data_IF_826896605582
#
_entry.id   IF_826896605582
#
_cell.length_a   1.000
_cell.length_b   1.000
_cell.length_c   1.000
_cell.angle_alpha   90.00
_cell.angle_beta   90.00
_cell.angle_gamma   90.00
#
_symmetry.space_group_name_H-M   'P 1'
#
loop_
_entity.id
_entity.type
_entity.pdbx_description
1 polymer ?
#
# COMPACT_ATOMS: atom_id res chain seq x y z
N UNK A 1 -28.62 -8.68 -0.94
CA UNK A 1 -28.95 -7.86 -1.57
C UNK A 1 -28.16 -6.69 0.31
N UNK A 2 -27.74 -5.50 -0.22
CA UNK A 2 -26.79 -5.04 0.97
C UNK A 2 -27.36 -3.84 1.64
N UNK A 3 -28.09 -3.72 2.81
CA UNK A 3 -28.88 -3.67 3.57
C UNK A 3 -28.11 -2.04 4.39
N UNK A 4 -28.98 -0.92 3.45
CA UNK A 4 -28.20 0.41 4.13
C UNK A 4 -28.90 0.79 5.33
N UNK A 5 -27.93 0.46 6.21
CA UNK A 5 -28.27 0.88 7.85
C UNK A 5 -28.63 1.93 7.50
N UNK A 6 -29.80 2.49 8.35
CA UNK A 6 -30.79 3.84 8.63
C UNK A 6 -29.76 5.27 9.19
N UNK A 7 -30.16 6.17 8.30
CA UNK A 7 -29.46 7.69 8.51
C UNK A 7 -30.07 8.31 9.79
N UNK A 8 -30.09 7.51 10.62
CA UNK A 8 -29.99 8.32 12.39
C UNK A 8 -28.72 8.99 12.17
N UNK A 9 -29.57 10.32 12.53
CA UNK A 9 -28.63 11.27 12.90
C UNK A 9 -28.56 11.40 14.58
N UNK A 10 -27.30 11.13 14.72
CA UNK A 10 -27.20 11.14 16.49
C UNK A 10 -27.38 12.16 16.98
N UNK A 11 -28.24 12.50 18.25
CA UNK A 11 -29.05 13.30 18.90
C UNK A 11 -27.74 14.55 19.08
N UNK A 12 -26.91 13.69 19.97
CA UNK A 12 -25.71 14.34 20.82
C UNK A 12 -25.12 15.42 19.78
N UNK A 13 -25.27 15.31 18.35
CA UNK A 13 -24.00 16.53 17.91
C UNK A 13 -25.18 17.38 16.60
N UNK A 14 -25.78 17.79 17.83
CA UNK A 14 -27.31 19.42 17.78
C UNK A 14 -26.77 19.56 16.44
N UNK A 15 -28.16 19.98 15.95
CA UNK A 15 -28.69 20.53 14.52
C UNK A 15 -28.07 21.71 14.02
N UNK A 16 -27.11 22.06 14.26
CA UNK A 16 -25.93 22.73 13.69
C UNK A 16 -25.28 22.18 12.03
N UNK A 17 -26.13 22.54 11.36
CA UNK A 17 -25.59 22.12 9.96
C UNK A 17 -23.95 22.34 9.73
N UNK A 18 -22.88 21.91 10.58
CA UNK A 18 -21.91 21.98 9.88
C UNK A 18 -21.44 21.70 8.68
N UNK A 19 -21.42 22.00 7.75
CA UNK A 19 -20.64 21.69 6.61
C UNK A 19 -19.54 20.91 6.80
N UNK A 20 -18.61 20.57 7.33
CA UNK A 20 -17.32 19.90 7.70
C UNK A 20 -18.07 18.18 8.35
N UNK A 21 -18.88 18.40 8.64
CA UNK A 21 -19.35 16.93 9.39
C UNK A 21 -20.02 16.25 8.63
N UNK A 22 -19.47 15.28 7.92
CA UNK A 22 -20.00 13.63 6.79
C UNK A 22 -20.33 12.84 8.09
N UNK A 23 -21.28 12.13 7.78
CA UNK A 23 -21.56 11.03 8.93
C UNK A 23 -20.80 10.08 7.40
N UNK A 24 -20.18 9.38 7.58
CA UNK A 24 -19.97 8.16 6.96
C UNK A 24 -20.95 7.10 6.80
N UNK A 25 -21.35 6.42 5.93
CA UNK A 25 -22.10 5.34 5.70
C UNK A 25 -21.58 4.14 6.62
N UNK A 26 -22.21 3.15 7.03
CA UNK A 26 -21.90 2.21 7.99
C UNK A 26 -22.71 1.06 7.53
N UNK A 27 -22.10 -0.36 7.05
CA UNK A 27 -22.80 -1.62 6.80
C UNK A 27 -23.22 -2.77 7.35
N UNK A 28 -23.64 -3.25 8.04
CA UNK A 28 -23.05 -4.67 8.73
C UNK A 28 -22.53 -5.64 7.21
N UNK A 29 -21.69 -6.57 8.02
CA UNK A 29 -20.78 -7.24 7.77
C UNK A 29 -21.57 -8.80 7.61
N UNK A 30 -21.87 -8.89 6.28
CA UNK A 30 -22.30 -10.43 6.41
C UNK A 30 -21.41 -11.41 6.01
N UNK A 31 -20.71 -10.99 5.31
CA UNK A 31 -19.45 -11.62 4.10
C UNK A 31 -18.85 -10.55 3.78
N UNK A 32 -17.48 -10.94 4.21
CA UNK A 32 -16.16 -9.86 4.19
C UNK A 32 -15.64 -9.53 2.74
N UNK A 33 -15.94 -11.28 2.18
CA UNK A 33 -15.63 -10.67 1.20
C UNK A 33 -15.65 -9.96 0.04
N UNK A 34 -17.22 -10.25 0.11
CA UNK A 34 -18.35 -9.62 -1.02
C UNK A 34 -18.37 -7.95 -0.96
N UNK A 35 -18.43 -7.79 0.49
CA UNK A 35 -18.17 -6.35 0.72
C UNK A 35 -16.94 -5.90 0.38
N UNK A 36 -15.64 -6.45 0.13
CA UNK A 36 -14.14 -6.46 -0.03
C UNK A 36 -13.98 -6.06 -1.85
N UNK A 37 -14.96 -7.00 -2.68
CA UNK A 37 -14.98 -7.49 -3.78
C UNK A 37 -16.29 -5.90 -4.58
N UNK A 38 -17.16 -5.52 -3.65
CA UNK A 38 -17.70 -4.46 -4.10
C UNK A 38 -17.10 -3.28 -4.00
N UNK A 39 -16.97 -2.77 -2.49
CA UNK A 39 -16.00 -1.37 -2.49
C UNK A 39 -14.86 -1.37 -3.27
N UNK A 40 -14.08 -2.61 -3.08
CA UNK A 40 -12.39 -2.34 -3.08
C UNK A 40 -11.96 -2.28 -4.59
N UNK A 41 -12.66 -3.68 -5.22
CA UNK A 41 -12.05 -4.57 -6.45
C UNK A 41 -12.77 -3.38 -8.01
N UNK A 42 -14.15 -3.45 -6.98
CA UNK A 42 -15.46 -3.04 -8.32
C UNK A 42 -15.43 -1.27 -8.10
N UNK A 43 -15.34 -0.71 -7.28
CA UNK A 43 -15.46 1.32 -6.83
C UNK A 43 -14.41 1.51 -5.98
N UNK A 44 -12.94 0.89 -6.59
CA UNK A 44 -11.43 1.57 -6.34
C UNK A 44 -11.59 2.31 -4.74
N UNK A 45 -12.23 2.09 -3.87
CA UNK A 45 -11.66 2.00 -2.17
C UNK A 45 -10.28 1.65 -1.91
N UNK A 46 -9.92 2.53 -1.25
CA UNK A 46 -8.74 2.23 -0.43
C UNK A 46 -8.60 1.22 0.33
N UNK A 47 -9.70 1.17 1.02
CA UNK A 47 -10.01 -0.05 1.70
C UNK A 47 -11.44 0.03 2.53
N UNK A 48 -11.57 -0.73 3.82
CA UNK A 48 -12.20 -0.51 4.62
C UNK A 48 -11.76 -0.34 6.07
N UNK A 49 -12.69 -0.21 6.99
CA UNK A 49 -12.16 0.13 8.63
C UNK A 49 -13.56 -1.09 8.86
N UNK A 50 -13.12 -1.74 9.39
CA UNK A 50 -13.80 -2.77 10.42
C UNK A 50 -14.27 -2.20 11.98
N UNK A 51 -15.24 -1.82 11.93
CA UNK A 51 -15.49 -1.66 13.88
C UNK A 51 -16.21 -2.74 14.52
N UNK A 52 -15.49 -3.26 15.42
CA UNK A 52 -16.69 -4.08 16.22
C UNK A 52 -18.28 -3.39 17.03
N UNK A 53 -19.04 -3.52 16.58
CA UNK A 53 -20.55 -3.63 16.91
C UNK A 53 -20.95 -3.23 18.66
N UNK A 54 -20.28 -4.10 19.26
CA UNK A 54 -20.21 -4.64 20.95
C UNK A 54 -19.14 -3.96 21.66
N UNK A 55 -18.03 -3.44 21.15
CA UNK A 55 -17.31 -2.79 21.65
C UNK A 55 -17.57 -0.83 21.74
N UNK A 56 -17.27 -0.52 22.50
CA UNK A 56 -17.34 0.81 23.36
C UNK A 56 -16.08 1.88 22.35
N UNK A 57 -16.47 3.14 21.87
CA UNK A 57 -15.75 4.28 21.24
C UNK A 57 -14.49 3.92 21.63
N UNK A 58 -13.50 3.77 20.75
CA UNK A 58 -12.17 4.02 21.58
C UNK A 58 -11.32 2.84 22.19
N UNK A 59 -12.04 1.93 22.25
CA UNK A 59 -11.28 0.87 22.74
C UNK A 59 -10.64 0.42 21.84
N UNK A 60 -8.95 -0.22 22.56
CA UNK A 60 -8.27 -1.03 21.78
C UNK A 60 -8.72 -1.99 21.62
N UNK A 61 -8.24 -2.13 19.85
CA UNK A 61 -8.48 -3.80 19.08
C UNK A 61 -9.85 -3.44 18.61
N UNK A 62 -11.05 -2.72 19.26
CA UNK A 62 -12.40 -2.55 18.42
C UNK A 62 -12.30 -2.02 16.56
N UNK A 63 -11.35 -1.25 16.66
CA UNK A 63 -11.03 -0.82 14.71
C UNK A 63 -10.02 -1.71 14.10
N UNK A 64 -10.32 -2.34 13.12
CA UNK A 64 -9.32 -2.83 12.24
C UNK A 64 -9.56 -2.31 10.97
N UNK A 65 -8.27 -1.48 10.33
CA UNK A 65 -8.08 -1.01 8.89
C UNK A 65 -7.62 -2.20 7.95
N UNK A 66 -8.41 -2.45 7.05
CA UNK A 66 -7.92 -3.58 5.99
C UNK A 66 -8.01 -2.40 4.36
N UNK A 67 -6.59 -2.66 3.96
CA UNK A 67 -6.28 -1.74 2.93
C UNK A 67 -6.06 -2.81 2.13
N UNK A 68 -6.13 -2.44 0.54
CA UNK A 68 -5.32 -3.15 -0.34
C UNK A 68 -4.44 -2.92 -0.27
N UNK A 69 -3.11 -4.37 -0.47
CA UNK A 69 -2.13 -4.09 -1.01
C UNK A 69 -1.39 -4.26 -2.33
N UNK A 70 -1.02 -3.32 -2.80
CA UNK A 70 -0.25 -3.61 -4.43
C UNK A 70 0.75 -3.90 -4.01
N UNK A 71 1.34 -4.80 -5.41
CA UNK A 71 2.25 -5.59 -5.80
C UNK A 71 2.93 -5.33 -7.15
N UNK A 72 4.34 -4.95 -7.39
CA UNK A 72 4.57 -4.70 -8.81
C UNK A 72 6.16 -5.40 -8.73
N UNK A 73 6.23 -5.58 -9.47
CA UNK A 73 7.95 -6.41 -9.84
C UNK A 73 8.54 -5.48 -10.49
N UNK A 74 9.96 -5.12 -10.07
CA UNK A 74 10.18 -3.99 -10.17
C UNK A 74 12.14 -4.60 -10.44
N UNK A 75 12.51 -4.36 -11.71
CA UNK A 75 14.21 -4.67 -11.82
C UNK A 75 15.20 -3.95 -10.79
N UNK A 76 15.97 -4.49 -10.08
CA UNK A 76 17.17 -3.83 -9.15
C UNK A 76 17.59 -2.82 -9.91
N UNK A 77 17.80 -1.13 -9.66
CA UNK A 77 18.89 -0.59 -10.48
C UNK A 77 19.76 -0.12 -9.35
N UNK A 78 19.75 -0.40 -8.24
CA UNK A 78 20.42 0.29 -7.03
C UNK A 78 20.17 0.38 -5.63
N UNK A 79 20.79 1.18 -5.04
CA UNK A 79 20.56 1.07 -3.63
C UNK A 79 20.68 2.35 -2.97
N UNK A 80 19.66 2.91 -2.19
CA UNK A 80 19.56 4.07 -1.45
C UNK A 80 20.52 4.18 -0.20
N UNK A 81 21.34 5.26 0.42
CA UNK A 81 22.04 4.85 1.75
C UNK A 81 20.50 5.07 2.79
N UNK A 82 21.01 4.53 3.90
CA UNK A 82 19.88 5.04 5.26
C UNK A 82 20.14 6.61 6.00
N UNK A 83 19.12 7.05 6.39
CA UNK A 83 19.49 9.29 6.66
C UNK A 83 20.69 8.62 7.42
N UNK A 84 21.22 9.41 7.31
CA UNK A 84 22.03 9.93 8.12
C UNK A 84 22.39 10.29 10.18
N UNK A 85 21.33 10.91 10.48
CA UNK A 85 20.49 10.65 11.71
C UNK A 85 20.08 9.04 11.78
N UNK A 86 19.95 8.33 11.40
CA UNK A 86 19.06 7.04 12.00
C UNK A 86 20.32 6.34 12.39
N UNK A 87 19.58 5.32 12.83
CA UNK A 87 20.51 3.64 13.73
C UNK A 87 21.58 3.20 12.57
N UNK A 88 20.87 3.53 11.26
CA UNK A 88 21.29 2.72 10.37
C UNK A 88 22.39 3.64 9.34
N UNK A 89 22.92 4.29 9.96
CA UNK A 89 23.38 5.39 9.17
C UNK A 89 24.97 4.82 8.65
N UNK A 90 25.44 5.31 7.50
CA UNK A 90 26.44 3.92 6.73
C UNK A 90 26.07 3.13 6.15
N UNK A 91 24.35 2.40 6.34
CA UNK A 91 24.08 1.38 5.57
C UNK A 91 22.94 1.57 4.85
N UNK A 92 22.57 0.54 3.56
CA UNK A 92 21.71 0.18 2.89
C UNK A 92 20.26 0.94 3.45
N UNK A 93 19.25 1.87 3.05
CA UNK A 93 18.24 2.47 3.83
C UNK A 93 16.90 1.77 2.77
N UNK A 94 17.24 1.62 1.33
CA UNK A 94 16.52 1.44 0.52
C UNK A 94 17.02 0.56 -0.87
N UNK A 95 15.98 -0.14 -1.72
CA UNK A 95 16.15 -1.02 -2.58
C UNK A 95 15.66 0.35 -3.89
N UNK A 96 16.72 0.35 -5.10
CA UNK A 96 15.73 1.14 -6.02
C UNK A 96 15.74 0.36 -7.07
N UNK A 97 14.05 0.35 -7.45
CA UNK A 97 13.82 -0.02 -8.55
C UNK A 97 12.92 0.76 -9.72
N UNK A 98 13.07 0.17 -10.93
CA UNK A 98 12.49 0.48 -12.27
C UNK A 98 12.26 -0.24 -12.70
N UNK A 99 10.84 0.11 -13.77
CA UNK A 99 10.81 -0.58 -14.32
C UNK A 99 11.33 -0.76 -15.98
N UNK A 100 10.94 -1.63 -16.54
CA UNK A 100 11.69 -1.30 -18.30
C UNK A 100 11.79 -0.55 -19.24
N UNK A 101 10.20 0.09 -19.31
CA UNK A 101 9.52 0.33 -20.56
C UNK A 101 9.53 1.66 -20.08
N UNK A 102 8.98 1.94 -19.01
CA UNK A 102 8.67 3.11 -18.35
C UNK A 102 9.45 3.59 -17.44
N UNK A 103 10.79 4.48 -17.25
CA UNK A 103 11.18 5.23 -16.29
C UNK A 103 10.16 5.66 -15.05
N UNK A 104 10.41 4.72 -14.23
CA UNK A 104 9.41 4.82 -12.84
C UNK A 104 10.31 4.70 -11.68
N UNK A 105 11.39 5.32 -11.40
CA UNK A 105 11.85 4.92 -10.28
C UNK A 105 11.37 4.88 -8.70
N UNK A 106 11.45 3.74 -7.95
CA UNK A 106 10.87 3.73 -6.58
C UNK A 106 11.73 3.57 -5.83
N UNK A 107 11.63 4.09 -4.32
CA UNK A 107 12.66 3.80 -3.06
C UNK A 107 12.49 2.84 -2.34
N UNK A 108 12.41 1.14 -2.09
CA UNK A 108 11.78 0.41 -1.34
C UNK A 108 12.02 0.37 0.38
N UNK A 109 11.74 1.05 0.97
CA UNK A 109 12.22 0.56 2.34
C UNK A 109 11.60 -0.53 2.69
N UNK A 110 11.66 -1.12 4.12
CA UNK A 110 11.25 -1.99 5.40
C UNK A 110 12.64 -2.85 5.08
N UNK A 111 13.69 -3.08 4.66
CA UNK A 111 14.81 -3.82 4.62
C UNK A 111 14.98 -4.22 6.18
N UNK A 112 15.14 -5.65 6.75
CA UNK A 112 15.79 -6.30 7.98
C UNK A 112 17.27 -5.52 7.87
N UNK A 113 17.70 -5.77 9.36
CA UNK A 113 18.86 -5.17 9.82
C UNK A 113 19.93 -6.57 9.38
N UNK A 114 19.45 -7.35 8.76
CA UNK A 114 20.22 -9.05 7.63
C UNK A 114 20.75 -8.15 6.14
N UNK A 115 19.47 -7.70 5.64
CA UNK A 115 19.30 -7.32 4.73
C UNK A 115 20.07 -6.09 4.51
N UNK A 116 19.88 -5.33 5.46
CA UNK A 116 21.05 -3.99 5.21
C UNK A 116 22.23 -4.03 5.03
N UNK A 117 23.48 -5.02 5.81
CA UNK A 117 24.02 -5.49 6.17
C UNK A 117 24.50 -6.67 5.20
N UNK A 118 23.69 -7.10 4.26
CA UNK A 118 24.28 -7.81 3.01
C UNK A 118 24.15 -7.21 1.75
N UNK A 119 23.50 -6.13 1.86
CA UNK A 119 23.13 -5.09 0.34
C UNK A 119 24.12 -4.08 0.49
N UNK A 120 24.36 -3.45 1.90
CA UNK A 120 25.87 -2.87 2.01
C UNK A 120 27.04 -3.52 1.49
N UNK A 121 27.38 -4.65 1.73
CA UNK A 121 28.48 -5.06 1.48
C UNK A 121 28.46 -5.33 -0.06
N UNK A 122 27.63 -6.03 -0.34
CA UNK A 122 27.71 -6.13 -1.96
C UNK A 122 26.57 -6.30 -2.49
N UNK A 123 26.76 -5.00 -2.30
CA UNK A 123 25.17 -4.05 -3.67
C UNK A 123 25.13 -4.51 -4.84
N UNK A 124 25.97 -4.83 -5.68
CA UNK A 124 26.41 -5.52 -7.32
C UNK A 124 25.81 -6.45 -7.17
N UNK A 125 25.76 -7.69 -6.64
CA UNK A 125 25.24 -9.21 -6.52
C UNK A 125 24.33 -8.71 -6.71
N UNK A 126 22.81 -7.66 -6.44
CA UNK A 126 21.12 -7.55 -6.54
C UNK A 126 21.24 -6.79 -7.84
N UNK A 127 22.12 -5.84 -8.51
CA UNK A 127 21.67 -4.75 -9.41
C UNK A 127 21.59 -5.98 -10.53
N UNK A 128 20.07 -5.50 -11.40
CA UNK A 128 19.57 -6.25 -12.16
C UNK A 128 18.87 -7.19 -12.00
N UNK A 129 18.67 -7.69 -10.94
CA UNK A 129 17.63 -8.76 -10.24
C UNK A 129 16.22 -8.31 -10.05
N UNK A 130 15.01 -9.02 -10.41
CA UNK A 130 13.81 -8.68 -10.01
C UNK A 130 13.65 -8.79 -8.70
N UNK A 131 12.69 -7.95 -7.99
CA UNK A 131 12.06 -7.79 -6.89
C UNK A 131 10.45 -7.47 -6.40
N UNK A 132 9.98 -8.12 -5.70
CA UNK A 132 8.86 -7.79 -5.67
C UNK A 132 8.21 -6.43 -4.65
N UNK A 133 8.02 -5.41 -5.23
CA UNK A 133 8.05 -4.04 -4.16
C UNK A 133 6.11 -4.23 -3.44
N UNK A 134 5.88 -4.00 -2.50
CA UNK A 134 4.31 -3.74 -1.87
C UNK A 134 4.05 -2.58 -1.71
N UNK A 135 2.91 -1.90 -1.47
CA UNK A 135 2.50 -0.62 -1.67
C UNK A 135 1.06 -0.25 -1.22
N UNK A 136 0.49 1.19 -0.81
CA UNK A 136 -0.70 1.38 -0.67
C UNK A 136 -1.61 1.91 -2.23
N UNK A 137 -1.11 1.30 -2.68
CA UNK A 137 -1.84 1.58 -4.42
C UNK A 137 -0.90 2.70 -5.00
N UNK A 138 -0.79 3.32 -5.83
CA UNK A 138 -0.18 3.94 -6.86
C UNK A 138 -0.78 5.55 -6.68
N UNK A 139 0.40 6.20 -6.99
CA UNK A 139 -0.21 7.72 -8.24
C UNK A 139 -0.56 7.74 -9.24
N UNK A 140 -0.97 8.83 -9.52
CA UNK A 140 -1.77 9.14 -10.55
C UNK A 140 -0.31 8.86 -11.69
N UNK A 141 0.74 8.82 -11.66
CA UNK A 141 1.92 8.84 -12.52
C UNK A 141 2.65 7.51 -12.60
N UNK A 142 1.59 6.18 -11.65
CA UNK A 142 1.88 5.05 -11.81
C UNK A 142 3.25 4.59 -10.98
N UNK A 143 3.81 5.77 -10.29
CA UNK A 143 4.66 5.02 -8.92
C UNK A 143 4.15 4.44 -7.92
N UNK A 144 4.62 3.50 -6.96
CA UNK A 144 3.45 3.08 -6.18
C UNK A 144 3.69 3.94 -4.34
N UNK A 145 2.77 3.86 -3.87
CA UNK A 145 2.30 5.01 -2.79
C UNK A 145 3.31 3.98 -1.34
N UNK A 146 3.86 4.52 -0.87
CA UNK A 146 4.37 3.85 0.55
C UNK A 146 5.44 2.50 0.24
N UNK A 147 6.46 2.69 -0.91
CA UNK A 147 6.66 1.62 -1.14
C UNK A 147 7.71 0.85 -0.16
N UNK A 148 7.66 -0.60 -0.23
CA UNK A 148 8.24 -1.49 0.83
C UNK A 148 8.88 -2.52 0.04
N UNK A 149 10.10 -2.88 0.19
CA UNK A 149 10.51 -4.13 -0.44
C UNK A 149 10.02 -5.37 -0.05
N UNK A 150 9.73 -6.49 -1.01
CA UNK A 150 8.92 -7.24 -0.13
C UNK A 150 10.21 -8.61 -0.40
N UNK A 151 10.32 -9.15 -1.27
CA UNK A 151 11.56 -10.20 -1.54
C UNK A 151 12.28 -10.26 -2.67
N UNK A 152 13.22 -10.80 -3.20
CA UNK A 152 13.79 -11.25 -4.20
C UNK A 152 12.82 -12.39 -5.01
N UNK A 153 13.16 -12.40 -6.66
CA UNK A 153 12.12 -12.96 -7.47
C UNK A 153 13.22 -13.67 -8.68
N UNK A 154 14.16 -14.92 -8.00
CA UNK A 154 14.65 -15.50 -8.87
C UNK A 154 13.72 -16.68 -10.09
N UNK A 155 12.48 -16.54 -9.98
CA UNK A 155 11.17 -16.92 -10.61
C UNK A 155 10.86 -16.33 -12.20
N UNK A 156 11.08 -14.98 -11.50
CA UNK A 156 10.88 -14.02 -12.50
C UNK A 156 12.06 -13.20 -13.29
N UNK A 157 11.64 -12.59 -14.66
CA UNK A 157 12.61 -12.09 -15.49
C UNK A 157 12.83 -11.15 -15.65
N UNK A 158 13.64 -10.08 -16.31
CA UNK A 158 13.81 -8.73 -16.14
C UNK A 158 12.66 -7.91 -17.24
N UNK A 159 12.20 -8.89 -17.99
CA UNK A 159 11.27 -8.21 -19.69
C UNK A 159 9.97 -8.79 -18.73
N UNK A 160 9.48 -8.98 -17.36
CA UNK A 160 8.50 -9.19 -16.96
C UNK A 160 8.04 -7.66 -15.77
N UNK A 161 9.14 -7.10 -15.86
CA UNK A 161 9.32 -5.65 -14.98
C UNK A 161 8.41 -4.52 -16.21
N UNK A 162 7.62 -4.58 -16.30
CA UNK A 162 6.79 -3.79 -17.28
C UNK A 162 5.20 -2.44 -16.46
N UNK A 163 5.42 -1.64 -17.05
CA UNK A 163 4.34 -0.84 -16.28
C UNK A 163 3.20 -1.40 -16.83
N UNK A 164 2.79 -2.07 -17.79
CA UNK A 164 1.78 -3.03 -17.30
C UNK A 164 0.89 -4.08 -16.21
N UNK A 165 1.70 -4.14 -15.28
CA UNK A 165 1.26 -4.65 -14.27
C UNK A 165 0.78 -3.47 -13.66
N UNK A 166 0.74 -2.26 -13.58
CA UNK A 166 -0.42 -1.23 -12.84
C UNK A 166 -1.48 -1.33 -13.45
N UNK A 167 -2.61 -1.08 -13.14
CA UNK A 167 -4.03 -1.21 -13.19
C UNK A 167 -4.44 -0.14 -14.44
N UNK A 168 -5.38 -0.55 -15.07
CA UNK A 168 -5.22 0.28 -16.80
C UNK A 168 -5.44 1.65 -16.24
N UNK A 169 -6.62 1.91 -14.92
CA UNK A 169 -7.47 2.54 -14.48
C UNK A 169 -6.44 4.27 -13.81
N UNK A 170 -5.24 3.86 -13.93
CA UNK A 170 -3.82 4.30 -13.09
C UNK A 170 -3.23 4.55 -13.87
N UNK A 171 -2.76 4.17 -15.21
CA UNK A 171 -2.12 4.72 -16.43
C UNK A 171 -2.66 5.56 -16.86
N UNK A 172 -1.92 6.62 -16.80
CA UNK A 172 -2.04 8.18 -17.56
C UNK A 172 -1.51 7.69 -19.08
N UNK A 173 -3.00 7.87 -19.70
CA UNK A 173 -2.67 7.97 -21.60
C UNK A 173 -1.93 8.65 -22.24
#
# INVERSE_FOLDING_TARGET
AIEKGSREIDPRYGTRKSPWVIKLSSYKINRFRDMWKHFVCDNGYEGMVLKDSTAAYGEPGAWARVKAVSEIEYMCVGFADADSESRYAGQVGAVIGSLIDKPCEVKCSGLTDKERKIYTVSPADYIGRVFTATGKGFFPSGSLRHPKFGKWRDDKRIAECTYDQIPEIIRED
#
